data_IF_961764621808
#
_entry.id   IF_961764621808
#
_cell.length_a   1.000
_cell.length_b   1.000
_cell.length_c   1.000
_cell.angle_alpha   90.00
_cell.angle_beta   90.00
_cell.angle_gamma   90.00
#
_symmetry.space_group_name_H-M   'P 1'
#
loop_
_entity.id
_entity.type
_entity.pdbx_description
1 polymer ?
#
# COMPACT_ATOMS: atom_id res chain seq x y z
N UNK A 1 -47.17 17.71 48.91
CA UNK A 1 -47.42 16.78 47.79
C UNK A 1 -46.12 17.90 46.72
N UNK A 2 -45.18 17.04 47.03
CA UNK A 2 -43.64 17.32 46.72
C UNK A 2 -43.07 16.13 45.52
N UNK A 3 -43.43 16.05 43.82
CA UNK A 3 -42.24 15.40 43.66
C UNK A 3 -41.48 16.58 42.68
N UNK A 4 -40.03 15.97 43.72
CA UNK A 4 -38.79 16.29 43.58
C UNK A 4 -38.72 15.29 41.58
N UNK A 5 -38.17 16.25 41.04
CA UNK A 5 -37.89 15.88 39.94
C UNK A 5 -36.45 15.71 39.74
N UNK A 6 -36.29 13.82 39.96
CA UNK A 6 -35.26 13.28 39.81
C UNK A 6 -34.34 13.74 38.42
N UNK A 7 -33.57 15.01 38.09
CA UNK A 7 -32.82 15.39 36.84
C UNK A 7 -31.80 14.09 37.02
N UNK A 8 -31.91 13.03 36.30
CA UNK A 8 -30.64 11.96 36.19
C UNK A 8 -29.64 12.86 35.25
N UNK A 9 -28.53 13.59 35.71
CA UNK A 9 -27.72 14.00 34.84
C UNK A 9 -26.95 12.82 34.43
N UNK A 10 -26.90 12.13 33.60
CA UNK A 10 -25.86 11.08 33.19
C UNK A 10 -24.79 11.54 31.76
N UNK A 11 -24.84 12.83 31.88
CA UNK A 11 -24.31 13.64 30.71
C UNK A 11 -22.77 14.17 31.10
N UNK A 12 -22.52 13.31 32.26
CA UNK A 12 -20.78 13.35 32.65
C UNK A 12 -20.54 12.14 32.91
N UNK A 13 -19.78 11.58 31.50
CA UNK A 13 -19.03 11.82 31.53
C UNK A 13 -18.06 10.61 30.16
N UNK A 14 -18.69 11.35 29.15
CA UNK A 14 -17.58 11.03 27.76
C UNK A 14 -16.39 11.52 27.44
N UNK A 15 -15.75 11.64 28.45
CA UNK A 15 -14.00 11.85 28.48
C UNK A 15 -13.97 12.56 26.87
N UNK A 16 -13.80 13.37 26.69
CA UNK A 16 -13.60 14.25 25.19
C UNK A 16 -12.20 12.88 24.68
N UNK A 17 -12.02 12.42 23.78
CA UNK A 17 -11.70 11.56 23.10
C UNK A 17 -10.39 12.00 22.68
N UNK A 18 -9.28 11.79 23.40
CA UNK A 18 -7.82 12.75 23.00
C UNK A 18 -7.19 12.49 21.51
N UNK A 19 -6.56 12.97 20.87
CA UNK A 19 -6.14 12.77 18.99
C UNK A 19 -5.43 11.95 19.25
N UNK A 20 -4.15 11.65 20.58
CA UNK A 20 -3.60 10.66 20.56
C UNK A 20 -4.31 9.15 20.81
N UNK A 21 -5.73 9.15 21.35
CA UNK A 21 -6.73 8.13 21.26
C UNK A 21 -6.58 7.50 20.06
N UNK A 22 -7.47 8.65 19.04
CA UNK A 22 -7.66 8.62 17.64
C UNK A 22 -6.68 8.00 16.84
N UNK A 23 -5.30 8.61 16.83
CA UNK A 23 -4.18 8.29 16.06
C UNK A 23 -3.90 6.75 16.71
N UNK A 24 -3.61 6.72 18.05
CA UNK A 24 -2.91 4.76 18.06
C UNK A 24 -4.63 3.84 17.91
N UNK A 25 -5.28 4.19 17.89
CA UNK A 25 -6.64 3.31 17.43
C UNK A 25 -6.18 2.91 15.74
N UNK A 26 -5.56 4.61 14.87
CA UNK A 26 -6.06 3.91 13.47
C UNK A 26 -4.48 3.60 13.49
N UNK A 27 -3.57 3.59 13.85
CA UNK A 27 -2.29 3.10 13.81
C UNK A 27 -2.41 1.36 14.18
N UNK A 28 -3.14 1.14 14.92
CA UNK A 28 -3.28 -0.03 15.61
C UNK A 28 -4.26 -1.04 14.31
N UNK A 29 -5.34 -0.59 13.63
CA UNK A 29 -6.13 -1.16 12.46
C UNK A 29 -5.35 -1.08 11.52
N UNK A 30 -4.77 0.15 11.10
CA UNK A 30 -3.72 -0.44 9.99
C UNK A 30 -3.20 -0.88 10.12
N UNK A 31 -2.04 -1.33 11.10
CA UNK A 31 -0.94 -2.16 11.39
C UNK A 31 -1.61 -3.58 11.10
N UNK A 32 -2.67 -3.73 11.71
CA UNK A 32 -3.34 -5.28 11.76
C UNK A 32 -4.15 -5.40 10.35
N UNK A 33 -4.69 -4.14 9.33
CA UNK A 33 -5.07 -4.34 8.06
C UNK A 33 -4.28 -4.62 7.02
N UNK A 34 -2.47 -4.15 7.33
CA UNK A 34 -1.59 -4.44 6.83
C UNK A 34 -0.86 -5.77 7.29
N UNK A 35 -0.98 -6.57 8.24
CA UNK A 35 -0.53 -7.97 8.32
C UNK A 35 -2.08 -8.69 7.36
N UNK A 36 -2.98 -8.43 7.66
CA UNK A 36 -3.99 -9.37 6.99
C UNK A 36 -4.01 -9.14 5.32
N UNK A 37 -3.89 -8.11 5.07
CA UNK A 37 -3.36 -8.05 3.68
C UNK A 37 -2.33 -8.44 3.15
N UNK A 38 -0.71 -8.98 3.58
CA UNK A 38 0.02 -10.03 3.15
C UNK A 38 0.05 -11.01 3.84
N UNK A 39 -0.64 -11.38 4.30
CA UNK A 39 -1.30 -12.82 4.57
C UNK A 39 -2.38 -13.49 3.44
N UNK A 40 -3.72 -12.29 3.04
CA UNK A 40 -4.68 -12.45 2.12
C UNK A 40 -3.05 -12.79 0.61
N UNK A 41 -2.21 -11.75 0.25
CA UNK A 41 -0.93 -11.96 -0.75
C UNK A 41 -0.80 -12.93 -0.98
N UNK A 42 -0.18 -13.91 0.38
CA UNK A 42 0.55 -15.25 0.49
C UNK A 42 -0.25 -16.40 0.15
N UNK A 43 -1.59 -15.92 0.44
CA UNK A 43 -2.61 -17.04 0.28
C UNK A 43 -3.55 -17.06 -1.11
N UNK A 44 -3.04 -16.06 -1.69
CA UNK A 44 -4.43 -15.06 -3.08
C UNK A 44 -3.88 -15.96 -3.97
N UNK A 45 -2.92 -16.80 -4.20
CA UNK A 45 -2.13 -17.53 -4.99
C UNK A 45 -2.83 -19.07 -5.35
N UNK A 46 -3.03 -19.67 -3.68
CA UNK A 46 -2.99 -21.24 -3.64
C UNK A 46 -4.90 -20.76 -3.68
N UNK A 47 -5.41 -19.81 -3.18
CA UNK A 47 -6.81 -19.72 -3.28
C UNK A 47 -7.53 -19.38 -4.87
N UNK A 48 -6.71 -19.13 -5.69
CA UNK A 48 -6.89 -18.81 -6.81
C UNK A 48 -6.55 -19.79 -8.40
N UNK A 49 -5.70 -20.66 -7.93
CA UNK A 49 -5.22 -21.63 -8.82
C UNK A 49 -5.41 -23.18 -8.64
N UNK A 50 -5.61 -23.15 -7.01
CA UNK A 50 -5.54 -24.35 -6.55
C UNK A 50 -6.73 -25.11 -6.42
N UNK A 51 -6.89 -26.54 -6.18
CA UNK A 51 -8.23 -27.39 -5.73
C UNK A 51 -9.75 -26.22 -5.74
N UNK A 52 -9.64 -25.41 -4.69
CA UNK A 52 -10.45 -24.64 -4.13
C UNK A 52 -10.81 -23.17 -4.74
N UNK A 53 -10.41 -22.93 -5.93
CA UNK A 53 -10.21 -22.07 -6.75
C UNK A 53 -11.77 -21.81 -6.72
N UNK A 54 -12.73 -22.50 -7.76
CA UNK A 54 -13.85 -22.74 -7.75
C UNK A 54 -14.98 -21.47 -7.07
N UNK A 55 -14.80 -21.60 -5.23
CA UNK A 55 -15.13 -20.67 -4.62
C UNK A 55 -14.58 -19.71 -4.40
N UNK A 56 -13.35 -18.69 -5.40
CA UNK A 56 -13.05 -17.52 -4.51
C UNK A 56 -13.27 -16.75 -6.43
N UNK A 57 -14.04 -17.49 -7.65
CA UNK A 57 -14.51 -16.75 -8.74
C UNK A 57 -14.68 -15.17 -8.71
N UNK A 58 -15.60 -14.92 -7.05
CA UNK A 58 -16.37 -13.77 -7.43
C UNK A 58 -15.11 -12.42 -6.63
N UNK A 59 -14.55 -13.36 -5.72
CA UNK A 59 -13.47 -11.86 -5.06
C UNK A 59 -12.05 -12.08 -6.20
N UNK A 60 -11.76 -12.78 -6.85
CA UNK A 60 -10.93 -12.77 -8.19
C UNK A 60 -11.97 -11.92 -9.22
N UNK A 61 -13.00 -12.37 -9.90
CA UNK A 61 -13.56 -11.55 -10.73
C UNK A 61 -13.14 -9.44 -10.19
N UNK A 62 -13.70 -9.52 -9.04
CA UNK A 62 -13.71 -8.29 -8.02
C UNK A 62 -12.33 -7.70 -8.18
N UNK A 63 -11.58 -8.37 -7.92
CA UNK A 63 -9.89 -8.03 -7.39
C UNK A 63 -9.08 -7.61 -9.00
N UNK A 64 -9.48 -8.58 -10.14
CA UNK A 64 -9.74 -8.48 -11.31
C UNK A 64 -9.73 -6.94 -11.73
N UNK A 65 -10.94 -6.07 -11.31
CA UNK A 65 -10.94 -4.97 -11.46
C UNK A 65 -9.88 -3.95 -11.04
N UNK A 66 -9.07 -3.80 -10.52
CA UNK A 66 -7.78 -3.55 -9.95
C UNK A 66 -6.98 -3.60 -10.45
N UNK A 67 -6.64 -4.83 -11.41
CA UNK A 67 -5.27 -5.25 -11.98
C UNK A 67 -5.08 -4.38 -13.50
N UNK A 68 -5.70 -3.64 -14.22
CA UNK A 68 -5.14 -2.52 -14.77
C UNK A 68 -4.31 -1.39 -14.94
N UNK A 69 -4.33 -0.65 -13.73
CA UNK A 69 -3.49 0.14 -13.06
C UNK A 69 -2.05 -0.57 -12.47
N UNK A 70 -2.00 -1.62 -12.26
CA UNK A 70 -0.69 -1.93 -12.22
C UNK A 70 0.18 -3.04 -13.24
N UNK A 71 -1.28 -3.39 -14.42
CA UNK A 71 -0.40 -3.44 -15.77
C UNK A 71 0.44 -2.12 -16.73
N UNK A 72 -0.63 -1.34 -16.25
CA UNK A 72 -0.25 0.14 -17.40
C UNK A 72 0.78 0.90 -16.09
N UNK A 73 0.99 0.40 -15.11
CA UNK A 73 2.54 1.08 -14.53
C UNK A 73 3.53 0.18 -14.39
N UNK A 74 3.33 -1.01 -14.93
CA UNK A 74 4.50 -2.17 -15.04
C UNK A 74 5.23 -2.00 -16.63
N UNK A 75 4.27 -1.81 -17.47
CA UNK A 75 4.20 -1.14 -18.64
C UNK A 75 4.81 0.12 -19.08
N UNK A 76 4.22 1.46 -17.87
CA UNK A 76 4.89 2.21 -18.25
C UNK A 76 6.80 2.59 -17.59
N UNK A 77 6.94 1.35 -16.48
CA UNK A 77 8.25 1.10 -16.12
C UNK A 77 8.98 0.61 -17.46
N UNK A 78 8.67 -0.78 -17.94
CA UNK A 78 9.21 -1.20 -19.34
C UNK A 78 9.18 -0.39 -20.69
N UNK A 79 8.09 0.83 -20.27
CA UNK A 79 8.47 1.73 -21.74
C UNK A 79 9.44 2.59 -21.45
N UNK A 80 9.59 3.33 -19.95
CA UNK A 80 11.00 4.18 -19.57
C UNK A 80 12.29 3.66 -19.93
N UNK A 81 12.47 2.21 -19.12
CA UNK A 81 13.62 1.64 -18.91
C UNK A 81 14.06 1.08 -20.41
N UNK A 82 13.32 0.65 -21.00
CA UNK A 82 13.37 0.91 -22.84
C UNK A 82 14.11 2.06 -23.75
N UNK A 83 12.90 2.93 -22.84
CA UNK A 83 13.34 4.19 -23.47
C UNK A 83 14.74 4.79 -23.24
N UNK A 84 15.15 4.36 -22.18
CA UNK A 84 16.36 5.00 -21.80
C UNK A 84 17.41 4.11 -22.56
N UNK A 85 17.55 3.02 -22.48
CA UNK A 85 18.56 1.84 -23.49
C UNK A 85 18.34 2.40 -24.89
N UNK A 86 17.34 2.42 -25.60
CA UNK A 86 17.10 2.53 -27.04
C UNK A 86 17.41 3.77 -27.27
N UNK A 87 16.94 4.68 -26.71
CA UNK A 87 17.23 5.89 -27.33
C UNK A 87 18.51 7.01 -27.03
N UNK A 88 18.82 6.59 -25.90
CA UNK A 88 20.31 7.09 -25.46
C UNK A 88 20.29 8.81 -25.08
N UNK A 89 18.58 8.84 -24.93
CA UNK A 89 18.02 10.36 -25.22
C UNK A 89 19.45 11.22 -25.16
N UNK A 90 19.58 12.15 -25.94
CA UNK A 90 20.93 12.87 -26.17
C UNK A 90 20.31 13.77 -24.86
N UNK A 91 19.45 14.43 -25.20
CA UNK A 91 18.46 15.50 -23.75
C UNK A 91 18.62 15.35 -22.58
N UNK A 92 18.21 13.89 -22.40
CA UNK A 92 18.48 13.73 -20.75
C UNK A 92 19.75 13.21 -20.52
N UNK A 93 20.76 12.81 -21.19
CA UNK A 93 22.10 12.92 -20.82
C UNK A 93 22.90 14.55 -20.74
N UNK A 94 22.12 15.20 -21.59
CA UNK A 94 22.76 16.39 -21.28
C UNK A 94 22.02 17.08 -20.18
N UNK A 95 20.81 17.15 -19.90
CA UNK A 95 20.28 17.34 -18.71
C UNK A 95 20.64 16.58 -17.38
N UNK A 96 20.85 15.50 -17.23
CA UNK A 96 22.26 14.81 -15.89
C UNK A 96 23.38 15.59 -16.57
N UNK A 97 24.41 15.63 -17.81
CA UNK A 97 24.86 16.64 -17.46
C UNK A 97 24.96 17.74 -16.85
N UNK A 98 24.21 18.32 -16.97
CA UNK A 98 24.04 20.07 -16.53
C UNK A 98 23.96 19.64 -15.22
N UNK A 99 22.92 18.55 -14.62
CA UNK A 99 22.54 18.98 -12.74
C UNK A 99 23.74 17.90 -12.20
N UNK A 100 24.64 17.21 -12.65
CA UNK A 100 26.12 16.78 -12.26
C UNK A 100 27.10 18.00 -12.62
N UNK A 101 26.79 19.09 -12.93
CA UNK A 101 27.86 19.50 -13.40
C UNK A 101 27.56 21.30 -12.36
N UNK A 102 26.27 21.13 -11.98
CA UNK A 102 25.68 21.90 -11.09
C UNK A 102 26.14 21.57 -9.39
N UNK A 103 25.83 20.66 -9.06
CA UNK A 103 26.08 19.78 -8.03
C UNK A 103 27.17 19.66 -7.56
N UNK A 104 28.39 19.39 -8.58
CA UNK A 104 29.91 19.68 -8.67
C UNK A 104 30.29 20.55 -8.51
N UNK A 105 29.79 21.58 -9.19
CA UNK A 105 30.56 23.40 -8.34
C UNK A 105 30.22 23.36 -7.01
N UNK A 106 28.53 23.19 -6.68
CA UNK A 106 28.50 23.15 -5.30
C UNK A 106 29.40 22.72 -4.34
N UNK A 107 30.12 21.58 -4.71
CA UNK A 107 31.40 21.05 -3.92
C UNK A 107 32.76 21.40 -4.12
N UNK A 108 32.97 22.29 -5.09
CA UNK A 108 34.07 23.07 -5.30
C UNK A 108 34.41 23.97 -4.74
N UNK A 109 33.42 24.93 -4.39
CA UNK A 109 33.53 26.70 -4.15
C UNK A 109 34.35 26.55 -2.50
N UNK A 110 35.09 25.15 -2.42
CA UNK A 110 35.92 25.22 -1.11
C UNK A 110 37.41 25.28 -1.44
N UNK A 111 38.22 26.05 -1.82
CA UNK A 111 39.87 26.24 -2.16
C UNK A 111 40.51 25.86 -4.03
N UNK A 112 40.23 27.10 -4.55
CA UNK A 112 41.66 26.81 -5.32
C UNK A 112 41.68 28.43 -5.59
N UNK A 113 43.01 29.08 -4.85
CA UNK A 113 43.81 30.12 -5.35
C UNK A 113 44.79 30.01 -6.81
N UNK A 114 44.47 30.85 -7.69
CA UNK A 114 45.30 30.94 -9.30
C UNK A 114 46.49 30.14 -8.86
N UNK A 115 47.09 29.45 -9.88
CA UNK A 115 48.68 29.74 -10.11
C UNK A 115 48.73 29.02 -11.45
N UNK A 116 49.28 30.37 -12.15
CA UNK A 116 49.58 30.55 -13.49
C UNK A 116 51.32 29.27 -13.99
N UNK A 117 50.53 28.35 -14.95
CA UNK A 117 51.36 27.60 -15.47
C UNK A 117 51.83 27.84 -16.92
N UNK A 118 52.63 27.60 -17.76
CA UNK A 118 53.59 27.80 -19.03
C UNK A 118 52.97 26.94 -19.91
N UNK A 119 52.64 27.43 -21.07
CA UNK A 119 52.47 26.18 -22.39
C UNK A 119 53.47 25.39 -22.68
N UNK A 120 53.64 24.29 -22.56
CA UNK A 120 54.73 22.96 -23.23
C UNK A 120 53.60 22.03 -24.06
N UNK A 121 54.40 21.50 -25.25
CA UNK A 121 53.24 21.01 -26.42
C UNK A 121 53.05 19.36 -25.93
N UNK A 122 52.34 18.98 -25.97
CA UNK A 122 51.38 17.64 -25.86
C UNK A 122 51.94 16.61 -26.44
N UNK A 123 53.15 16.53 -26.00
CA UNK A 123 54.15 14.63 -25.75
C UNK A 123 52.64 13.81 -25.52
N UNK A 124 51.70 13.05 -26.53
CA UNK A 124 50.77 12.57 -25.93
C UNK A 124 51.75 10.95 -25.61
N UNK A 125 51.25 10.95 -23.69
CA UNK A 125 52.02 9.23 -23.26
C UNK A 125 51.00 8.50 -23.53
N UNK A 126 52.45 7.45 -23.53
CA UNK A 126 52.01 5.81 -24.53
C UNK A 126 51.10 5.67 -23.56
N UNK A 127 49.78 5.60 -23.10
CA UNK A 127 48.89 5.16 -21.95
C UNK A 127 49.40 3.92 -21.62
N UNK A 128 49.81 3.49 -19.90
CA UNK A 128 50.40 2.38 -19.73
C UNK A 128 49.41 1.39 -19.48
N UNK A 129 49.67 -0.12 -19.80
CA UNK A 129 48.67 -0.89 -19.24
C UNK A 129 47.65 -1.09 -18.67
N UNK A 130 48.21 -0.55 -17.33
CA UNK A 130 47.30 -0.34 -15.89
C UNK A 130 46.57 0.98 -16.06
N UNK A 131 47.19 1.91 -16.91
CA UNK A 131 46.38 3.10 -16.76
C UNK A 131 44.84 2.53 -17.62
N UNK A 132 45.29 1.85 -18.54
CA UNK A 132 44.18 1.58 -19.75
C UNK A 132 43.21 0.65 -18.73
N UNK A 133 43.37 -0.31 -18.14
CA UNK A 133 42.69 -1.45 -17.53
C UNK A 133 42.01 -0.78 -16.49
N UNK A 134 42.71 0.42 -15.53
CA UNK A 134 42.10 1.26 -14.41
C UNK A 134 40.69 2.12 -14.94
N UNK A 135 40.63 2.43 -16.38
CA UNK A 135 40.09 3.40 -17.06
C UNK A 135 38.80 2.38 -17.59
N UNK A 136 38.82 1.30 -18.02
CA UNK A 136 37.82 0.36 -18.30
C UNK A 136 37.44 -0.12 -17.99
N UNK A 137 38.08 -0.90 -16.29
CA UNK A 137 36.91 -0.70 -14.91
C UNK A 137 36.22 0.32 -14.14
N UNK A 138 36.31 1.22 -14.56
CA UNK A 138 35.68 2.25 -14.38
C UNK A 138 34.73 2.93 -15.35
N UNK A 139 34.54 2.45 -16.61
CA UNK A 139 33.89 2.38 -17.50
C UNK A 139 32.83 1.25 -17.65
N UNK A 140 33.01 0.35 -16.62
CA UNK A 140 32.50 -0.87 -16.38
C UNK A 140 31.63 -0.45 -15.79
N UNK A 141 31.94 -0.01 -14.10
CA UNK A 141 31.22 0.66 -13.33
C UNK A 141 30.21 1.42 -13.31
N UNK A 142 30.87 2.46 -14.45
CA UNK A 142 29.75 3.23 -14.82
C UNK A 142 28.41 2.98 -15.74
N UNK A 143 28.76 1.87 -16.82
CA UNK A 143 27.90 1.42 -17.55
C UNK A 143 26.86 0.33 -16.10
N UNK A 144 27.47 -0.47 -15.39
CA UNK A 144 26.28 -1.14 -14.57
C UNK A 144 25.92 -0.17 -13.41
N UNK A 145 26.27 1.05 -13.03
CA UNK A 145 25.61 1.95 -12.26
C UNK A 145 24.54 2.62 -13.06
N UNK A 146 24.71 2.75 -14.27
CA UNK A 146 23.83 3.65 -15.26
C UNK A 146 22.30 2.66 -15.28
N UNK A 147 22.68 0.95 -15.43
CA UNK A 147 21.77 0.03 -15.64
C UNK A 147 20.83 0.10 -14.29
N UNK A 148 21.46 0.09 -13.60
CA UNK A 148 20.80 0.25 -12.15
C UNK A 148 20.09 1.68 -11.96
N UNK A 149 20.34 2.98 -12.13
CA UNK A 149 19.93 3.94 -12.22
C UNK A 149 18.47 4.19 -13.20
N UNK A 150 19.20 3.26 -13.93
CA UNK A 150 17.70 3.25 -15.37
C UNK A 150 16.88 2.96 -14.93
N UNK A 151 16.85 1.56 -14.30
CA UNK A 151 16.20 0.87 -13.67
C UNK A 151 15.22 1.18 -12.58
N UNK A 152 15.92 1.85 -11.68
CA UNK A 152 15.02 2.34 -10.58
C UNK A 152 14.27 3.60 -10.74
N UNK A 153 14.51 4.75 -11.85
CA UNK A 153 14.29 5.21 -12.64
C UNK A 153 12.67 4.72 -12.61
N UNK A 154 12.78 4.01 -13.53
CA UNK A 154 12.01 3.70 -14.32
C UNK A 154 10.83 2.61 -13.63
N UNK A 155 11.35 2.12 -12.67
CA UNK A 155 10.51 1.20 -11.83
C UNK A 155 9.46 2.73 -10.59
N UNK A 156 10.14 3.65 -10.01
CA UNK A 156 9.28 4.54 -9.88
C UNK A 156 8.42 5.65 -10.56
N UNK A 157 8.68 5.41 -11.67
CA UNK A 157 7.55 6.09 -12.84
C UNK A 157 6.76 5.59 -12.97
N UNK A 158 6.76 3.81 -12.98
CA UNK A 158 5.81 3.31 -13.07
C UNK A 158 5.11 2.56 -11.74
N UNK A 159 5.60 2.88 -10.37
CA UNK A 159 4.92 2.80 -9.13
C UNK A 159 3.99 4.21 -8.67
N UNK A 160 4.81 5.15 -9.29
CA UNK A 160 4.03 6.44 -9.19
C UNK A 160 2.63 6.42 -9.92
N UNK A 161 2.75 5.89 -11.64
CA UNK A 161 2.09 6.16 -11.98
C UNK A 161 0.99 5.51 -11.83
N UNK A 162 1.30 3.95 -11.42
CA UNK A 162 0.26 2.99 -10.21
C UNK A 162 -0.80 3.79 -9.39
N UNK A 163 -0.09 4.47 -8.37
CA UNK A 163 -0.61 5.12 -7.50
C UNK A 163 -1.48 5.95 -7.83
N UNK A 164 -0.93 6.34 -8.79
CA UNK A 164 -1.97 7.79 -9.23
C UNK A 164 -3.16 7.27 -9.94
N UNK A 165 -3.17 6.64 -10.89
CA UNK A 165 -4.27 5.59 -11.18
C UNK A 165 -5.40 5.06 -10.33
N UNK A 166 -4.61 4.66 -8.90
CA UNK A 166 -5.46 3.94 -7.65
C UNK A 166 -5.90 4.63 -6.91
N UNK A 167 -5.67 6.26 -6.61
CA UNK A 167 -5.75 7.09 -6.44
C UNK A 167 -7.27 7.59 -6.94
N UNK A 168 -7.34 7.41 -7.91
CA UNK A 168 -8.36 7.84 -9.26
C UNK A 168 -9.76 6.96 -8.56
N UNK A 169 -9.57 5.51 -8.63
CA UNK A 169 -10.29 4.57 -7.77
C UNK A 169 -10.29 4.27 -6.15
N UNK A 170 -10.22 5.92 -5.12
CA UNK A 170 -9.90 5.92 -4.23
C UNK A 170 -11.24 5.46 -3.36
N UNK A 171 -12.55 5.70 -3.69
CA UNK A 171 -13.72 5.30 -3.55
C UNK A 171 -14.16 3.92 -3.46
N UNK A 172 -14.42 3.96 -4.99
CA UNK A 172 -14.34 1.68 -4.89
C UNK A 172 -13.83 1.46 -4.39
N UNK A 173 -12.26 1.42 -4.35
CA UNK A 173 -11.36 0.56 -3.61
C UNK A 173 -12.15 0.57 -1.83
N UNK A 174 -12.41 1.65 -1.18
CA UNK A 174 -12.60 1.68 -0.30
C UNK A 174 -14.10 0.87 0.31
N UNK A 175 -15.25 1.12 -0.67
CA UNK A 175 -16.36 0.33 -0.91
C UNK A 175 -16.08 -0.92 -0.86
N UNK A 176 -15.35 -1.74 -2.03
CA UNK A 176 -14.73 -2.79 -2.07
C UNK A 176 -14.16 -3.35 -0.89
N UNK A 177 -13.35 -2.87 -0.28
CA UNK A 177 -13.05 -3.21 0.97
C UNK A 177 -13.70 -3.61 2.19
N UNK A 178 -14.97 -2.57 2.34
CA UNK A 178 -16.17 -2.20 3.21
C UNK A 178 -16.40 -3.46 2.99
N UNK A 179 -16.88 -4.21 1.59
CA UNK A 179 -17.99 -5.16 1.17
C UNK A 179 -17.14 -6.30 1.02
N UNK A 180 -15.72 -6.53 1.09
CA UNK A 180 -14.93 -7.39 1.10
C UNK A 180 -15.23 -9.25 1.82
N UNK A 181 -15.51 -8.74 3.09
CA UNK A 181 -15.72 -9.90 4.01
C UNK A 181 -17.57 -10.25 3.74
N UNK A 182 -18.32 -9.67 2.92
CA UNK A 182 -19.91 -10.25 2.51
C UNK A 182 -19.68 -10.73 1.31
N UNK A 183 -18.87 -10.47 0.77
CA UNK A 183 -18.35 -11.25 -0.87
C UNK A 183 -18.77 -13.10 -1.08
N UNK A 184 -19.99 -12.93 -1.18
CA UNK A 184 -20.09 -14.22 -1.88
C UNK A 184 -19.45 -15.53 -2.25
N UNK A 185 -19.65 -16.61 -1.67
CA UNK A 185 -18.60 -17.54 -1.75
C UNK A 185 -17.57 -17.94 -0.49
N UNK A 186 -16.13 -18.12 -0.88
CA UNK A 186 -15.38 -18.15 -0.32
C UNK A 186 -14.86 -16.44 -0.64
N UNK A 187 -14.06 -16.20 0.98
CA UNK A 187 -13.11 -14.92 0.48
C UNK A 187 -11.72 -15.23 1.38
N UNK A 188 -10.68 -14.77 0.33
CA UNK A 188 -9.54 -15.07 1.00
C UNK A 188 -9.36 -13.90 2.16
N UNK A 189 -10.14 -12.68 1.92
CA UNK A 189 -10.14 -11.47 2.72
C UNK A 189 -10.66 -11.37 4.40
N UNK A 190 -11.79 -12.49 3.96
CA UNK A 190 -12.68 -12.76 5.18
C UNK A 190 -11.76 -13.71 5.79
N UNK A 191 -11.10 -14.70 5.44
CA UNK A 191 -10.77 -15.88 6.04
C UNK A 191 -9.56 -15.03 6.81
N UNK A 192 -8.50 -14.21 6.04
CA UNK A 192 -7.26 -14.11 6.55
C UNK A 192 -7.14 -12.72 7.44
N UNK A 193 -8.17 -11.80 7.01
CA UNK A 193 -8.38 -10.34 7.83
C UNK A 193 -9.67 -10.37 8.72
N UNK A 194 -10.62 -11.45 8.88
CA UNK A 194 -11.49 -10.83 9.30
C UNK A 194 -11.45 -11.09 11.21
N UNK A 195 -10.78 -12.81 11.60
CA UNK A 195 -10.07 -13.36 12.56
C UNK A 195 -9.19 -11.97 13.39
N UNK A 196 -8.53 -11.53 12.93
CA UNK A 196 -7.04 -10.55 13.60
C UNK A 196 -8.41 -9.30 14.16
N UNK A 197 -8.43 -8.95 12.76
CA UNK A 197 -9.50 -7.39 13.19
C UNK A 197 -10.38 -7.12 14.11
N UNK A 198 -11.40 -8.89 14.12
CA UNK A 198 -12.48 -9.02 15.02
C UNK A 198 -11.60 -8.75 16.35
N UNK A 199 -10.83 -9.83 16.58
CA UNK A 199 -9.91 -10.00 18.06
C UNK A 199 -9.91 -8.89 18.34
N UNK A 200 -9.02 -8.02 17.63
CA UNK A 200 -8.27 -6.66 17.73
C UNK A 200 -9.51 -5.22 18.37
N UNK A 201 -10.72 -5.67 17.70
CA UNK A 201 -11.92 -4.87 18.04
C UNK A 201 -12.19 -5.71 19.04
N UNK A 202 -12.42 -6.26 19.72
CA UNK A 202 -13.08 -7.42 20.80
C UNK A 202 -12.29 -7.07 22.39
N UNK A 203 -10.58 -6.77 21.71
CA UNK A 203 -9.73 -6.97 23.23
C UNK A 203 -9.21 -5.79 23.92
N UNK A 204 -10.08 -4.21 22.45
CA UNK A 204 -9.33 -3.33 22.89
C UNK A 204 -10.66 -2.37 22.67
N UNK A 205 -10.88 -1.50 24.19
CA UNK A 205 -11.95 -1.24 24.58
C UNK A 205 -12.03 0.38 23.79
N UNK A 206 -10.73 0.90 23.43
CA UNK A 206 -10.15 1.71 22.84
C UNK A 206 -10.96 1.76 21.92
N UNK A 207 -10.53 1.19 20.81
CA UNK A 207 -11.08 0.66 19.41
C UNK A 207 -12.37 1.09 19.44
N UNK A 208 -13.21 0.37 19.94
CA UNK A 208 -14.28 0.33 20.45
C UNK A 208 -14.92 1.63 20.40
N UNK A 209 -14.49 2.57 21.17
CA UNK A 209 -15.01 3.69 22.13
C UNK A 209 -14.77 4.53 20.41
N UNK A 210 -13.42 4.62 20.13
CA UNK A 210 -12.82 5.69 18.80
C UNK A 210 -14.30 5.12 17.92
N UNK A 211 -14.20 4.12 17.27
CA UNK A 211 -14.91 3.63 16.23
C UNK A 211 -16.55 4.11 16.22
N UNK A 212 -16.89 3.70 17.90
CA UNK A 212 -18.67 3.89 18.31
C UNK A 212 -18.77 5.73 18.04
N UNK A 213 -18.04 6.14 18.54
CA UNK A 213 -17.60 7.76 18.54
C UNK A 213 -17.83 8.74 17.23
N UNK A 214 -16.71 8.10 16.41
CA UNK A 214 -16.90 8.44 14.96
C UNK A 214 -18.38 8.23 14.25
N UNK A 215 -19.21 6.99 14.67
CA UNK A 215 -20.00 7.07 14.17
C UNK A 215 -21.41 7.81 14.67
N UNK A 216 -21.22 8.57 15.59
CA UNK A 216 -22.50 9.16 16.32
C UNK A 216 -21.69 10.82 16.35
N UNK A 217 -20.81 11.32 15.62
CA UNK A 217 -20.21 12.33 14.86
C UNK A 217 -21.07 12.91 13.46
N UNK A 218 -21.05 14.24 13.51
CA UNK A 218 -21.63 14.67 12.10
C UNK A 218 -20.89 14.25 11.08
N UNK A 219 -21.49 14.15 9.97
CA UNK A 219 -20.99 13.60 8.55
C UNK A 219 -19.82 14.22 8.01
N UNK A 220 -19.99 15.85 8.73
CA UNK A 220 -19.08 16.50 7.87
C UNK A 220 -17.90 16.33 8.37
N UNK A 221 -17.75 15.81 10.12
CA UNK A 221 -16.50 15.61 10.43
C UNK A 221 -16.10 14.17 10.74
N UNK A 222 -16.77 13.32 10.40
CA UNK A 222 -16.66 11.55 9.90
C UNK A 222 -15.32 11.28 9.40
N UNK A 223 -14.00 10.55 10.36
CA UNK A 223 -13.27 10.27 9.65
C UNK A 223 -13.36 9.26 8.72
N UNK A 224 -13.41 9.44 7.45
CA UNK A 224 -13.77 8.73 6.27
C UNK A 224 -13.25 6.41 6.46
N UNK A 225 -11.66 6.79 7.20
CA UNK A 225 -10.70 5.52 7.05
C UNK A 225 -11.63 4.85 8.17
N UNK A 226 -11.74 5.63 9.56
CA UNK A 226 -12.79 4.90 10.70
C UNK A 226 -14.05 3.93 10.35
N UNK A 227 -14.75 5.05 9.65
CA UNK A 227 -16.00 4.67 9.07
C UNK A 227 -15.85 3.33 8.33
N UNK A 228 -14.95 2.82 7.19
CA UNK A 228 -14.92 2.00 6.88
C UNK A 228 -13.86 0.98 7.97
N UNK A 229 -13.24 0.91 8.35
CA UNK A 229 -12.94 -0.14 9.70
C UNK A 229 -14.29 -0.50 10.12
N UNK A 230 -14.84 0.44 10.60
CA UNK A 230 -16.37 0.29 11.49
C UNK A 230 -17.30 -0.53 10.51
N UNK A 231 -17.75 -0.47 9.34
CA UNK A 231 -18.29 -1.15 8.35
C UNK A 231 -17.20 -2.20 8.33
N UNK A 232 -16.84 -2.69 7.78
CA UNK A 232 -15.33 -3.88 7.24
C UNK A 232 -15.81 -4.63 8.92
N UNK A 233 -15.82 -4.46 10.26
CA UNK A 233 -15.51 -4.97 11.39
C UNK A 233 -17.29 -5.55 11.67
N UNK A 234 -18.20 -4.53 10.98
CA UNK A 234 -19.59 -5.40 10.91
C UNK A 234 -19.69 -6.46 9.96
N UNK A 235 -19.42 -6.22 9.26
CA UNK A 235 -19.37 -6.94 7.67
C UNK A 235 -18.59 -8.45 8.28
N UNK A 236 -17.60 -8.52 8.70
CA UNK A 236 -16.94 -9.54 9.59
C UNK A 236 -17.82 -9.76 10.64
N UNK A 237 -18.32 -9.41 11.53
CA UNK A 237 -18.91 -10.20 12.32
C UNK A 237 -20.66 -10.41 11.91
N UNK A 238 -20.98 -10.02 10.85
CA UNK A 238 -21.99 -10.62 9.75
C UNK A 238 -21.77 -11.91 9.52
N UNK A 239 -20.54 -11.70 8.94
CA UNK A 239 -20.02 -13.47 8.27
C UNK A 239 -20.20 -14.41 9.50
N UNK A 240 -18.74 -14.10 10.18
CA UNK A 240 -18.76 -14.93 11.66
C UNK A 240 -20.35 -15.42 11.96
N UNK A 241 -21.58 -14.29 12.54
CA UNK A 241 -22.37 -15.29 12.72
C UNK A 241 -23.11 -16.22 11.82
N UNK A 242 -23.10 -15.92 11.04
CA UNK A 242 -24.12 -16.67 10.17
C UNK A 242 -22.99 -17.77 9.76
N UNK A 243 -21.54 -18.04 9.28
CA UNK A 243 -21.35 -19.27 9.50
C UNK A 243 -21.44 -19.71 10.44
N UNK A 244 -21.38 -19.05 11.61
CA UNK A 244 -21.69 -20.24 13.27
C UNK A 244 -22.71 -20.69 13.18
N UNK A 245 -23.86 -20.26 12.83
CA UNK A 245 -25.41 -20.58 12.53
C UNK A 245 -25.23 -21.74 11.56
N UNK A 246 -24.72 -21.41 10.47
CA UNK A 246 -24.94 -22.72 8.95
C UNK A 246 -23.84 -24.22 9.81
N UNK A 247 -22.75 -23.61 10.73
CA UNK A 247 -22.00 -24.94 11.14
C UNK A 247 -23.03 -25.79 12.34
N UNK A 248 -23.68 -24.76 13.02
CA UNK A 248 -24.74 -25.47 14.34
C UNK A 248 -25.70 -26.06 13.44
N UNK A 249 -26.46 -25.32 12.09
CA UNK A 249 -27.39 -26.00 11.47
C UNK A 249 -27.22 -27.82 11.18
N UNK A 250 -25.93 -27.75 10.69
CA UNK A 250 -25.47 -28.72 9.67
C UNK A 250 -24.36 -29.93 9.84
N UNK A 251 -24.47 -29.08 11.46
CA UNK A 251 -23.49 -30.28 12.69
C UNK A 251 -21.73 -30.11 12.38
N UNK A 252 -21.68 -29.17 11.40
CA UNK A 252 -20.37 -29.33 11.10
C UNK A 252 -19.39 -29.04 11.54
N UNK A 253 -17.64 -29.19 11.43
CA UNK A 253 -16.63 -28.74 12.20
C UNK A 253 -16.43 -27.72 12.42
N UNK A 254 -15.63 -26.63 13.42
CA UNK A 254 -15.23 -25.36 13.23
C UNK A 254 -14.56 -24.77 11.77
N UNK A 255 -13.84 -26.03 11.47
CA UNK A 255 -12.66 -26.05 10.48
C UNK A 255 -13.51 -25.73 9.14
N UNK A 256 -14.27 -27.09 9.15
CA UNK A 256 -14.57 -26.82 7.49
C UNK A 256 -15.33 -25.67 6.72
N UNK A 257 -14.97 -25.24 5.58
CA UNK A 257 -15.34 -24.18 4.71
C UNK A 257 -16.64 -23.95 4.99
N UNK A 258 -17.36 -23.13 4.73
CA UNK A 258 -18.79 -22.81 4.60
C UNK A 258 -18.78 -21.96 3.58
N UNK A 259 -19.71 -21.78 2.37
CA UNK A 259 -20.02 -21.12 1.24
C UNK A 259 -20.89 -20.03 1.50
N UNK A 260 -20.66 -19.10 1.20
CA UNK A 260 -21.75 -18.03 1.45
C UNK A 260 -22.67 -17.87 0.17
N UNK A 261 -24.09 -18.02 0.28
CA UNK A 261 -25.05 -17.96 -0.97
C UNK A 261 -24.90 -16.49 -1.85
N UNK A 262 -25.13 -17.00 -2.89
CA UNK A 262 -24.44 -16.24 -3.87
C UNK A 262 -25.25 -14.83 -3.84
N UNK A 263 -26.23 -14.26 -3.12
CA UNK A 263 -26.72 -13.32 -2.76
C UNK A 263 -26.30 -12.38 -1.90
N UNK A 264 -25.33 -13.09 -1.57
CA UNK A 264 -24.47 -11.98 0.00
C UNK A 264 -25.24 -12.11 1.46
N UNK A 265 -24.53 -12.01 2.68
CA UNK A 265 -25.22 -11.57 3.82
C UNK A 265 -25.32 -10.55 3.94
N UNK A 266 -26.95 -10.19 4.02
CA UNK A 266 -27.25 -8.89 3.85
C UNK A 266 -27.58 -8.61 5.41
#
# INVERSE_FOLDING_TARGET
MDRSICSDSDDQSLTKLSASDISAAKQSLWDEAGQGLADVLVHARSAWYGEQAVYYTRERERLGSYMPPFYYGMAATAFVFVGFRITGLVKVQEWQRRVWRRWKRNQTTESASPITVQQSSPVTPEMGYLESKRIREREKALQSMKLITDLLVSISVGFSGTLFLLEAKRDVIRSDFEEAPLVSGRSVVAEQMCPGMLRLYHENVSIQNVLRRNDQTAAALKDRNLTSFAVFLQNCQKRHDYEARVRKERGKSKEEPIVVPYNGIQ
#
